data_IF_200775992928
#
_entry.id   IF_200775992928
#
_cell.length_a   1.000
_cell.length_b   1.000
_cell.length_c   1.000
_cell.angle_alpha   90.00
_cell.angle_beta   90.00
_cell.angle_gamma   90.00
#
_symmetry.space_group_name_H-M   'P 1'
#
loop_
_entity.id
_entity.type
_entity.pdbx_description
1 polymer ?
#
# COMPACT_ATOMS: atom_id res chain seq x y z
N UNK A 1 -14.67 -8.83 -6.65
CA UNK A 1 -15.15 -9.21 -8.11
C UNK A 1 -15.50 -8.77 -9.39
N UNK A 2 -15.99 -7.25 -9.10
CA UNK A 2 -16.52 -6.21 -10.09
C UNK A 2 -14.89 -5.86 -10.80
N UNK A 3 -13.99 -5.77 -9.99
CA UNK A 3 -12.95 -5.25 -10.77
C UNK A 3 -12.26 -6.21 -11.97
N UNK A 4 -12.20 -7.39 -10.93
CA UNK A 4 -11.60 -8.85 -11.63
C UNK A 4 -12.60 -8.55 -13.16
N UNK A 5 -13.40 -8.95 -13.20
CA UNK A 5 -14.56 -8.52 -14.09
C UNK A 5 -14.08 -7.17 -15.68
N UNK A 6 -13.34 -6.31 -15.15
CA UNK A 6 -12.91 -5.13 -16.11
C UNK A 6 -11.38 -5.52 -15.86
N UNK A 7 -10.98 -6.19 -15.73
CA UNK A 7 -9.30 -6.48 -15.92
C UNK A 7 -8.63 -5.88 -15.29
N UNK A 8 -8.92 -5.32 -14.16
CA UNK A 8 -8.25 -4.45 -13.09
C UNK A 8 -7.13 -5.08 -12.06
N UNK A 9 -6.04 -5.13 -12.41
CA UNK A 9 -5.03 -5.92 -11.35
C UNK A 9 -5.70 -5.53 -10.03
N UNK A 10 -5.24 -6.37 -9.23
CA UNK A 10 -5.66 -6.65 -7.74
C UNK A 10 -4.35 -6.81 -6.88
N UNK A 11 -3.89 -5.78 -5.86
CA UNK A 11 -2.32 -5.97 -5.31
C UNK A 11 -3.45 -6.30 -3.68
N UNK A 12 -3.50 -7.69 -3.11
CA UNK A 12 -3.49 -7.97 -1.66
C UNK A 12 -2.88 -7.02 -0.44
N UNK A 13 -3.29 -6.64 0.36
CA UNK A 13 -2.21 -6.76 1.77
C UNK A 13 -2.67 -7.95 2.77
N UNK A 14 -2.39 -8.71 2.99
CA UNK A 14 -2.99 -10.14 3.56
C UNK A 14 -1.76 -10.51 4.47
N UNK A 15 -2.30 -11.57 6.03
CA UNK A 15 -1.66 -11.61 6.84
C UNK A 15 -0.71 -13.19 6.06
N UNK A 16 0.27 -13.32 6.48
CA UNK A 16 1.62 -14.44 5.95
C UNK A 16 0.28 -15.56 5.84
N UNK A 17 0.32 -16.62 5.00
CA UNK A 17 -0.39 -17.93 5.34
C UNK A 17 -1.87 -17.90 4.89
N UNK A 18 -2.61 -16.75 4.16
CA UNK A 18 -3.65 -16.10 3.78
C UNK A 18 -3.77 -16.60 2.20
N UNK A 19 -4.06 -18.00 2.06
CA UNK A 19 -3.79 -19.04 0.83
C UNK A 19 -5.15 -18.59 -0.44
N UNK A 20 -6.58 -18.11 0.84
CA UNK A 20 -7.44 -17.87 -0.04
C UNK A 20 -7.19 -16.58 -0.44
N UNK A 21 -7.25 -15.57 0.04
CA UNK A 21 -6.71 -14.53 -0.98
C UNK A 21 -5.49 -14.32 -1.41
N UNK A 22 -4.43 -15.24 -2.08
CA UNK A 22 -3.53 -15.42 -2.38
C UNK A 22 -4.14 -15.74 -4.30
N UNK A 23 -5.49 -16.75 -3.96
CA UNK A 23 -5.35 -17.63 -5.26
C UNK A 23 -6.77 -16.59 -5.78
N UNK A 24 -7.51 -15.24 -5.44
CA UNK A 24 -8.26 -14.49 -5.52
C UNK A 24 -7.80 -13.21 -6.01
N UNK A 25 -6.59 -13.04 -6.30
CA UNK A 25 -5.96 -11.85 -6.60
C UNK A 25 -4.91 -11.89 -7.52
N UNK A 26 -3.94 -10.53 -8.38
CA UNK A 26 -2.83 -10.70 -8.85
C UNK A 26 -1.53 -11.06 -8.31
N UNK A 27 -1.66 -9.91 -7.32
CA UNK A 27 -0.14 -10.42 -6.11
C UNK A 27 -0.47 -9.85 -4.73
N UNK A 28 0.76 -10.67 -4.02
CA UNK A 28 -0.41 -10.39 -2.93
C UNK A 28 1.23 -9.84 -1.47
N UNK A 29 1.26 -9.03 -1.35
CA UNK A 29 1.83 -8.52 -0.17
C UNK A 29 1.83 -8.86 1.31
N UNK A 30 2.42 -9.83 1.83
CA UNK A 30 1.99 -10.60 2.98
C UNK A 30 2.67 -9.69 4.52
N UNK A 31 2.32 -9.21 5.31
CA UNK A 31 2.38 -8.73 6.38
C UNK A 31 2.35 -10.03 7.64
N UNK A 32 2.74 -9.85 8.98
CA UNK A 32 3.02 -10.57 9.72
C UNK A 32 1.90 -10.47 10.42
N UNK A 33 1.15 -11.31 10.97
CA UNK A 33 -0.45 -11.95 11.93
C UNK A 33 0.65 -10.90 13.14
N UNK A 34 -0.86 -9.98 13.51
CA UNK A 34 -0.65 -9.37 14.81
C UNK A 34 -2.17 -8.66 15.57
N UNK A 35 -2.13 -8.83 16.80
CA UNK A 35 -3.23 -8.23 17.58
C UNK A 35 -3.86 -7.26 16.66
N UNK A 36 -5.38 -7.62 16.29
CA UNK A 36 -6.50 -6.79 15.18
C UNK A 36 -6.13 -5.23 15.98
N UNK A 37 -5.93 -4.77 17.01
CA UNK A 37 -6.05 -3.31 17.37
C UNK A 37 -4.21 -3.15 16.88
N UNK A 38 -3.14 -3.52 16.63
CA UNK A 38 -1.91 -3.13 15.63
C UNK A 38 -2.04 -3.12 14.46
N UNK A 39 -3.09 -4.04 13.38
CA UNK A 39 -3.12 -4.43 12.47
C UNK A 39 -2.94 -2.88 11.59
N UNK A 40 -3.82 -1.36 11.82
CA UNK A 40 -3.75 -0.41 11.38
C UNK A 40 -2.18 -0.05 10.83
N UNK A 41 -1.44 -0.21 11.93
CA UNK A 41 0.07 -0.05 11.98
C UNK A 41 1.01 -0.65 11.17
N UNK A 42 0.46 -1.91 10.94
CA UNK A 42 1.27 -3.16 10.37
C UNK A 42 1.11 -2.89 8.60
N UNK A 43 -0.21 -2.67 8.08
CA UNK A 43 -1.14 -2.45 7.34
C UNK A 43 -0.42 -1.42 6.01
N UNK A 44 0.23 -0.41 7.49
CA UNK A 44 0.50 1.26 6.39
C UNK A 44 1.81 1.22 6.34
N UNK A 45 2.60 0.13 6.67
CA UNK A 45 4.36 -0.07 6.27
C UNK A 45 4.55 -0.01 4.51
N UNK A 46 3.74 -1.56 3.74
CA UNK A 46 3.75 -2.08 2.66
C UNK A 46 3.60 -0.80 2.10
N UNK A 47 2.58 -0.08 2.64
CA UNK A 47 1.69 0.90 1.13
C UNK A 47 2.32 2.07 1.18
N UNK A 48 3.57 2.88 2.38
CA UNK A 48 4.37 4.17 2.69
C UNK A 48 5.88 3.10 1.78
N UNK A 49 6.07 1.95 1.53
CA UNK A 49 7.11 1.57 0.68
C UNK A 49 6.50 1.52 -0.46
N UNK A 50 5.27 0.88 -1.07
CA UNK A 50 4.71 0.70 -2.13
C UNK A 50 4.77 2.72 -3.23
N UNK A 51 4.18 3.50 -2.27
CA UNK A 51 4.45 5.08 -2.84
C UNK A 51 5.84 5.72 -2.71
N UNK A 52 6.87 5.00 -1.94
CA UNK A 52 8.26 5.85 -1.73
C UNK A 52 8.92 4.67 -3.39
N UNK A 53 8.53 3.78 -3.58
CA UNK A 53 9.15 3.41 -4.99
C UNK A 53 8.68 3.44 -6.04
N UNK A 54 7.40 3.38 -6.18
CA UNK A 54 6.23 4.61 -7.08
C UNK A 54 6.75 5.48 -7.42
N UNK A 55 6.92 6.30 -6.95
CA UNK A 55 7.80 7.87 -6.49
C UNK A 55 9.23 7.83 -6.98
N UNK A 56 10.34 7.04 -6.68
CA UNK A 56 11.37 6.77 -6.83
C UNK A 56 11.33 6.14 -8.84
N UNK A 57 10.42 5.46 -9.50
CA UNK A 57 10.35 5.25 -10.62
C UNK A 57 9.80 5.83 -11.13
N UNK A 58 9.03 6.81 -10.91
CA UNK A 58 8.63 8.07 -11.70
C UNK A 58 9.46 9.51 -11.51
N UNK A 59 10.62 9.13 -11.17
CA UNK A 59 11.46 10.27 -10.85
C UNK A 59 10.92 11.66 -9.79
N UNK A 60 10.34 11.16 -9.12
CA UNK A 60 9.37 12.46 -7.97
C UNK A 60 10.20 12.94 -7.52
N UNK A 61 10.54 14.27 -6.86
CA UNK A 61 11.08 14.39 -5.47
C UNK A 61 10.50 13.89 -4.23
N UNK A 62 10.71 12.93 -4.05
CA UNK A 62 10.33 11.81 -2.28
C UNK A 62 10.36 12.84 -1.34
N UNK A 63 11.12 13.84 -1.13
CA UNK A 63 11.35 14.45 0.50
C UNK A 63 10.67 15.72 0.11
N UNK A 64 10.55 16.18 -1.12
CA UNK A 64 9.68 17.64 -0.97
C UNK A 64 9.06 17.29 -2.53
N UNK A 65 7.36 16.86 -1.96
CA UNK A 65 6.51 16.33 -3.46
C UNK A 65 5.79 17.72 -3.78
N UNK A 66 5.89 18.09 -5.00
CA UNK A 66 5.51 19.19 -5.54
C UNK A 66 3.98 20.01 -5.01
N UNK A 67 4.21 20.92 -4.69
CA UNK A 67 3.26 21.97 -4.12
C UNK A 67 2.40 21.66 -2.58
N UNK A 68 3.67 21.15 -1.99
CA UNK A 68 3.12 20.50 -0.04
C UNK A 68 4.27 21.37 0.62
N UNK A 69 3.63 21.84 1.71
CA UNK A 69 4.92 21.95 3.21
C UNK A 69 4.64 20.75 3.75
N UNK A 70 5.48 20.72 4.56
CA UNK A 70 5.90 19.41 6.04
C UNK A 70 4.49 20.58 6.93
N UNK A 71 4.44 21.87 7.42
CA UNK A 71 3.20 22.10 7.83
C UNK A 71 2.73 23.06 7.19
N UNK A 72 1.58 23.44 7.76
CA UNK A 72 1.13 24.78 6.81
C UNK A 72 1.01 25.58 8.04
N UNK A 73 1.08 26.77 8.09
CA UNK A 73 1.70 27.70 9.28
C UNK A 73 1.29 29.27 8.67
N UNK A 74 0.39 29.39 7.51
CA UNK A 74 -0.16 30.48 7.63
C UNK A 74 -1.46 30.51 7.15
N UNK A 75 -2.45 31.26 8.07
CA UNK A 75 -3.73 31.52 7.46
C UNK A 75 -4.16 32.14 6.18
#
# INVERSE_FOLDING_TARGET
>A
QEIKARGGPIIAVANEGDEEVAEMVDDVIFIPEVPEYLQPLVTVVPLQLLAYHIALLRGCDVDKPRNLAKSVTVE
#
